data_IF_552945566020
#
_entry.id   IF_552945566020
#
_cell.length_a   1.000
_cell.length_b   1.000
_cell.length_c   1.000
_cell.angle_alpha   90.00
_cell.angle_beta   90.00
_cell.angle_gamma   90.00
#
_symmetry.space_group_name_H-M   'P 1'
#
loop_
_entity.id
_entity.type
_entity.pdbx_description
1 polymer ?
#
# COMPACT_ATOMS: atom_id res chain seq x y z
N UNK A 1 -4.36 5.70 -17.71
CA UNK A 1 -5.56 5.13 -17.04
C UNK A 1 -5.42 3.77 -17.36
N UNK A 2 -5.53 2.82 -16.43
CA UNK A 2 -5.93 1.35 -16.60
C UNK A 2 -7.03 1.03 -17.88
N UNK A 3 -6.98 0.42 -18.39
CA UNK A 3 -7.58 0.24 -20.27
C UNK A 3 -9.03 -0.02 -19.67
N UNK A 4 -10.34 0.59 -20.22
CA UNK A 4 -11.59 -0.45 -20.09
C UNK A 4 -11.22 -1.99 -20.12
N UNK A 5 -10.79 -2.20 -21.15
CA UNK A 5 -10.76 -3.53 -21.22
C UNK A 5 -9.75 -4.37 -20.46
N UNK A 6 -8.79 -3.62 -19.36
CA UNK A 6 -8.52 -4.61 -18.62
C UNK A 6 -9.06 -4.62 -17.21
N UNK A 7 -10.12 -3.54 -16.98
CA UNK A 7 -11.03 -3.76 -16.10
C UNK A 7 -11.99 -4.77 -16.52
N UNK A 8 -12.27 -4.62 -17.74
CA UNK A 8 -13.68 -5.84 -18.37
C UNK A 8 -12.73 -7.37 -18.23
N UNK A 9 -11.56 -7.12 -18.32
CA UNK A 9 -10.93 -8.92 -18.02
C UNK A 9 -10.71 -9.27 -16.87
N UNK A 10 -10.89 -8.40 -16.17
CA UNK A 10 -10.10 -8.26 -14.17
C UNK A 10 -11.72 -8.86 -13.91
N UNK A 11 -12.72 -8.21 -14.02
CA UNK A 11 -14.10 -8.14 -13.81
C UNK A 11 -14.41 -9.70 -14.13
N UNK A 12 -14.20 -10.29 -15.33
CA UNK A 12 -14.45 -11.50 -16.08
C UNK A 12 -13.77 -13.06 -15.49
N UNK A 13 -12.13 -12.31 -14.94
CA UNK A 13 -11.28 -13.17 -13.99
C UNK A 13 -11.85 -13.34 -12.82
N UNK A 14 -12.16 -12.48 -11.94
CA UNK A 14 -12.73 -12.37 -10.97
C UNK A 14 -14.22 -12.49 -10.35
N UNK A 15 -15.16 -12.78 -11.51
CA UNK A 15 -16.98 -13.06 -11.63
C UNK A 15 -16.56 -14.67 -11.93
N UNK A 16 -16.08 -15.62 -11.98
CA UNK A 16 -16.47 -16.53 -12.24
C UNK A 16 -16.00 -17.86 -10.83
N UNK A 17 -15.22 -16.97 -10.31
CA UNK A 17 -15.28 -17.23 -8.72
C UNK A 17 -16.00 -16.78 -7.75
N UNK A 18 -17.15 -16.57 -7.49
CA UNK A 18 -18.28 -15.81 -6.37
C UNK A 18 -17.99 -16.55 -5.48
N UNK A 19 -16.94 -16.78 -5.12
CA UNK A 19 -16.49 -17.65 -3.31
C UNK A 19 -16.82 -16.48 -3.02
N UNK A 20 -17.38 -16.13 -1.75
CA UNK A 20 -17.77 -15.09 -0.82
C UNK A 20 -16.32 -15.10 -0.50
N UNK A 21 -14.96 -13.81 -0.50
CA UNK A 21 -13.82 -14.00 -0.28
C UNK A 21 -14.42 -13.79 1.37
N UNK A 22 -13.91 -14.84 2.09
CA UNK A 22 -13.91 -14.31 3.53
C UNK A 22 -12.90 -13.55 4.26
N UNK A 23 -13.12 -12.53 4.26
CA UNK A 23 -11.95 -11.48 4.59
C UNK A 23 -11.12 -11.78 5.67
N UNK A 24 -9.97 -12.64 5.66
CA UNK A 24 -9.21 -13.38 6.39
C UNK A 24 -9.20 -12.21 7.88
N UNK A 25 -9.12 -12.71 9.18
CA UNK A 25 -8.76 -12.39 10.21
C UNK A 25 -7.30 -12.56 10.97
N UNK A 26 -6.81 -11.06 10.34
CA UNK A 26 -5.64 -10.78 10.75
C UNK A 26 -5.27 -9.89 12.16
N UNK A 27 -3.85 -9.86 12.86
CA UNK A 27 -3.58 -9.06 13.67
C UNK A 27 -2.44 -8.11 12.66
N UNK A 28 -2.96 -6.46 12.73
CA UNK A 28 -2.22 -5.84 12.19
C UNK A 28 -1.42 -4.69 12.68
N UNK A 29 0.40 -4.94 12.27
CA UNK A 29 1.34 -4.02 13.46
C UNK A 29 0.74 -2.58 13.50
N UNK A 30 0.83 -2.59 15.03
CA UNK A 30 1.08 -0.82 15.57
C UNK A 30 1.98 -0.31 15.61
N UNK A 31 2.00 0.99 15.01
CA UNK A 31 3.21 1.58 15.82
C UNK A 31 3.27 2.03 16.74
N UNK A 32 4.56 2.30 17.64
CA UNK A 32 5.32 2.02 18.67
C UNK A 32 5.86 3.95 18.81
N UNK A 33 5.30 4.97 19.29
CA UNK A 33 5.37 6.10 19.37
C UNK A 33 7.34 6.46 19.69
N UNK A 34 7.94 6.63 18.70
CA UNK A 34 9.56 7.49 19.34
C UNK A 34 9.01 8.80 18.96
N UNK A 35 9.79 9.57 20.15
CA UNK A 35 9.57 10.91 20.09
C UNK A 35 10.87 11.46 19.47
N UNK A 36 11.59 10.52 19.08
CA UNK A 36 12.50 10.77 18.30
C UNK A 36 12.49 11.39 16.98
N UNK A 37 12.74 12.37 16.01
CA UNK A 37 12.56 12.31 14.79
C UNK A 37 13.61 11.91 13.97
N UNK A 38 13.19 10.70 13.07
CA UNK A 38 13.99 9.87 12.28
C UNK A 38 14.61 10.62 11.31
N UNK A 39 15.73 10.19 11.02
CA UNK A 39 16.15 10.70 9.75
C UNK A 39 15.94 9.65 8.08
N UNK A 40 16.16 10.11 7.01
CA UNK A 40 15.70 9.03 5.79
C UNK A 40 16.19 8.03 6.05
N UNK A 41 18.20 7.74 6.31
CA UNK A 41 18.55 6.81 6.19
C UNK A 41 17.85 5.43 7.53
N UNK A 42 17.84 6.49 8.69
CA UNK A 42 17.00 5.71 9.99
C UNK A 42 15.59 4.85 9.39
N UNK A 43 15.02 5.49 8.64
CA UNK A 43 14.00 5.01 8.45
C UNK A 43 13.75 4.40 7.08
N UNK A 44 14.73 4.08 6.26
CA UNK A 44 14.98 3.24 5.01
C UNK A 44 15.30 2.03 5.79
N UNK A 45 16.27 1.78 6.65
CA UNK A 45 16.92 1.01 7.42
C UNK A 45 15.59 0.11 8.06
N UNK A 46 15.10 0.86 8.83
CA UNK A 46 13.60 0.32 9.52
C UNK A 46 12.85 -0.58 8.80
N UNK A 47 12.29 0.26 7.54
CA UNK A 47 11.25 0.12 6.54
C UNK A 47 11.63 -1.24 5.23
N UNK A 48 12.68 -1.03 4.95
CA UNK A 48 13.22 -1.94 3.62
C UNK A 48 13.08 -3.17 3.97
N UNK A 49 13.50 -3.76 5.38
CA UNK A 49 13.15 -5.41 5.40
C UNK A 49 11.98 -5.60 5.51
N UNK A 50 10.77 -5.21 5.12
CA UNK A 50 9.42 -4.82 5.27
C UNK A 50 8.83 -5.19 3.43
N UNK A 51 9.75 -4.30 2.86
CA UNK A 51 9.43 -4.01 1.34
C UNK A 51 9.70 -5.54 0.77
N UNK A 52 9.10 -5.65 -0.61
CA UNK A 52 9.49 -7.29 -0.97
C UNK A 52 9.32 -6.57 -2.68
N UNK A 53 9.92 -7.40 -3.29
CA UNK A 53 9.31 -7.56 -5.21
C UNK A 53 8.24 -8.59 -5.66
N UNK A 54 7.54 -8.14 -5.85
CA UNK A 54 6.35 -9.04 -6.48
C UNK A 54 6.59 -9.30 -7.68
N UNK A 55 6.95 -10.90 -8.09
CA UNK A 55 6.63 -11.19 -9.56
C UNK A 55 6.29 -12.49 -9.92
N UNK A 56 4.92 -12.21 -10.77
CA UNK A 56 4.02 -12.97 -11.51
C UNK A 56 4.61 -13.51 -13.10
N UNK A 57 4.18 -14.48 -13.51
CA UNK A 57 3.98 -14.76 -15.25
C UNK A 57 3.93 -13.21 -15.90
N UNK A 58 3.02 -12.31 -15.33
CA UNK A 58 2.03 -10.66 -16.15
C UNK A 58 2.15 -9.98 -15.50
N UNK A 59 3.05 -10.01 -13.66
CA UNK A 59 3.21 -8.96 -12.65
C UNK A 59 4.47 -8.56 -12.38
N UNK A 60 5.00 -7.27 -12.53
CA UNK A 60 5.95 -6.79 -11.57
C UNK A 60 5.73 -5.64 -10.70
N UNK A 61 6.06 -5.93 -9.18
CA UNK A 61 5.67 -4.62 -8.20
C UNK A 61 6.28 -5.01 -6.82
N UNK A 62 6.00 -3.75 -6.00
CA UNK A 62 6.33 -4.21 -4.63
C UNK A 62 5.01 -4.23 -3.85
N UNK A 63 5.52 -4.78 -3.05
CA UNK A 63 4.43 -4.81 -1.91
C UNK A 63 5.45 -4.98 -0.28
N UNK A 64 4.27 -5.14 0.36
CA UNK A 64 5.28 -4.56 1.92
C UNK A 64 4.27 -5.59 3.05
N UNK A 65 4.89 -6.20 4.39
CA UNK A 65 4.32 -6.91 5.04
C UNK A 65 3.51 -6.22 6.07
N UNK A 66 2.46 -6.47 6.49
CA UNK A 66 1.25 -5.92 7.64
C UNK A 66 0.88 -6.63 8.79
N UNK A 67 1.56 -7.60 8.52
CA UNK A 67 1.25 -8.80 9.92
C UNK A 67 2.56 -9.37 10.51
N UNK A 68 3.04 -10.25 10.96
CA UNK A 68 4.24 -11.47 11.38
C UNK A 68 4.02 -12.57 10.47
N UNK A 69 2.65 -12.79 9.81
CA UNK A 69 2.53 -13.98 9.32
C UNK A 69 2.49 -14.07 7.82
N UNK A 70 3.47 -13.28 7.50
CA UNK A 70 3.64 -12.56 5.85
C UNK A 70 2.31 -12.50 5.26
N UNK A 71 1.63 -11.71 5.33
CA UNK A 71 0.25 -10.92 4.83
C UNK A 71 0.84 -9.45 4.13
N UNK A 72 1.07 -9.64 2.90
CA UNK A 72 1.68 -8.61 1.84
C UNK A 72 0.34 -7.75 1.46
N UNK A 73 0.52 -6.36 1.23
CA UNK A 73 -0.62 -5.30 0.65
C UNK A 73 0.41 -5.37 -0.49
N UNK A 74 -0.31 -5.10 -1.90
CA UNK A 74 0.37 -4.25 -2.88
C UNK A 74 -0.89 -3.75 -3.55
N UNK A 75 -0.89 -3.02 -4.89
CA UNK A 75 -1.91 -2.57 -6.04
C UNK A 75 -2.30 -3.86 -6.62
N UNK A 76 -3.48 -3.43 -6.86
CA UNK A 76 -4.49 -5.10 -7.66
C UNK A 76 -4.05 -4.40 -8.70
N UNK A 77 -3.38 -4.08 -9.74
CA UNK A 77 -3.18 -4.01 -11.44
C UNK A 77 -1.37 -4.41 -11.04
N UNK A 78 -0.92 -4.59 -9.87
CA UNK A 78 0.26 -5.38 -10.33
C UNK A 78 -0.23 -6.96 -9.96
N UNK A 79 -1.26 -7.15 -9.77
CA UNK A 79 -1.58 -9.07 -9.62
C UNK A 79 -2.84 -8.85 -10.97
N UNK A 80 -2.83 -7.77 -11.64
CA UNK A 80 -4.19 -7.88 -12.54
C UNK A 80 -3.58 -9.04 -13.90
N UNK A 81 -2.71 -9.63 -14.09
CA UNK A 81 -2.15 -10.73 -15.39
C UNK A 81 -3.20 -11.47 -14.52
N UNK A 82 -3.81 -11.79 -13.91
CA UNK A 82 -4.50 -13.23 -13.64
C UNK A 82 -3.67 -14.27 -13.07
N UNK A 83 -2.56 -13.89 -12.80
CA UNK A 83 -1.49 -14.82 -11.72
C UNK A 83 -2.04 -14.70 -10.42
N UNK A 84 -2.21 -16.83 -9.88
CA UNK A 84 -2.59 -16.73 -8.39
C UNK A 84 -1.44 -16.91 -7.40
N UNK A 85 -0.44 -17.10 -8.08
CA UNK A 85 1.12 -16.77 -7.43
C UNK A 85 2.25 -16.49 -7.66
N UNK A 86 2.75 -15.78 -6.61
CA UNK A 86 3.43 -14.31 -7.11
C UNK A 86 5.02 -14.87 -6.03
N UNK A 87 6.34 -15.08 -6.95
CA UNK A 87 7.52 -15.29 -6.32
C UNK A 87 7.74 -13.58 -5.32
N UNK A 88 8.01 -14.12 -4.55
CA UNK A 88 8.12 -12.75 -3.17
C UNK A 88 9.83 -12.62 -3.02
N UNK A 89 10.37 -11.57 -3.35
CA UNK A 89 11.76 -11.44 -3.21
C UNK A 89 12.09 -10.36 -2.08
N UNK A 90 12.88 -10.13 -1.01
CA UNK A 90 13.44 -9.14 -0.11
C UNK A 90 14.84 -8.69 0.00
N UNK A 91 15.29 -7.46 0.36
CA UNK A 91 16.62 -7.24 -0.23
C UNK A 91 17.58 -8.21 1.01
N UNK A 92 17.10 -8.59 1.40
CA UNK A 92 18.02 -9.38 2.65
C UNK A 92 18.10 -10.79 2.56
N UNK A 93 17.83 -11.05 0.93
CA UNK A 93 17.91 -12.31 0.18
C UNK A 93 16.22 -13.33 0.72
N UNK A 94 15.28 -12.99 1.52
CA UNK A 94 14.14 -13.22 1.51
C UNK A 94 13.90 -14.03 -0.16
N UNK A 95 13.59 -15.60 0.24
CA UNK A 95 12.56 -15.93 -0.94
C UNK A 95 11.28 -16.90 -0.25
N UNK A 96 10.18 -16.27 -1.32
CA UNK A 96 8.86 -17.13 -1.04
C UNK A 96 8.13 -17.11 -2.18
N UNK A 97 6.94 -17.85 -2.34
CA UNK A 97 5.63 -18.11 -2.96
C UNK A 97 4.93 -17.18 -1.97
N UNK A 98 3.62 -16.68 -2.52
CA UNK A 98 2.76 -16.34 -2.34
C UNK A 98 1.36 -16.16 -3.26
N UNK A 99 0.09 -16.40 -2.42
CA UNK A 99 -1.03 -16.61 -2.88
C UNK A 99 -1.90 -15.51 -3.15
N UNK A 100 -2.56 -15.29 -4.30
CA UNK A 100 -3.24 -13.54 -3.94
C UNK A 100 -4.79 -14.22 -3.43
N UNK A 101 -4.64 -13.39 -2.42
CA UNK A 101 -6.22 -13.76 -1.24
C UNK A 101 -7.40 -12.68 -1.30
N UNK A 102 -6.92 -11.80 -1.56
CA UNK A 102 -8.42 -10.82 -1.76
C UNK A 102 -7.61 -9.43 -2.70
N UNK A 103 -8.82 -8.93 -3.61
CA UNK A 103 -8.79 -8.12 -4.52
C UNK A 103 -9.91 -7.34 -4.31
N UNK A 104 -9.56 -5.41 -4.39
CA UNK A 104 -10.57 -4.58 -4.73
C UNK A 104 -10.12 -3.72 -5.26
N UNK A 105 -10.80 -3.23 -6.47
CA UNK A 105 -10.92 -3.10 -7.91
C UNK A 105 -11.45 -2.08 -7.64
N UNK A 106 -11.84 -1.37 -6.56
CA UNK A 106 -12.77 -0.04 -6.62
C UNK A 106 -11.09 1.06 -5.67
N UNK A 107 -10.48 0.31 -5.20
CA UNK A 107 -9.16 0.92 -4.21
C UNK A 107 -8.31 0.13 -5.23
N UNK A 108 -7.61 -0.34 -5.93
CA UNK A 108 -6.86 -0.20 -6.45
C UNK A 108 -5.66 -1.42 -5.53
N UNK A 109 -6.37 -1.96 -4.60
CA UNK A 109 -5.11 -3.18 -3.96
C UNK A 109 -5.64 -4.42 -3.84
N UNK A 110 -4.71 -5.10 -3.41
CA UNK A 110 -4.61 -6.54 -3.34
C UNK A 110 -3.74 -7.06 -2.28
N UNK A 111 -4.41 -8.24 -1.52
CA UNK A 111 -3.35 -9.17 -0.64
C UNK A 111 -3.01 -10.26 -1.16
N UNK A 112 -1.98 -10.50 -0.58
CA UNK A 112 -1.20 -11.62 -0.80
C UNK A 112 -0.36 -12.31 0.19
N UNK A 113 -0.58 -13.76 0.71
CA UNK A 113 -0.55 -14.60 1.76
C UNK A 113 0.87 -15.27 1.07
N UNK A 114 2.22 -14.56 1.71
CA UNK A 114 3.20 -16.23 1.74
C UNK A 114 2.79 -16.80 2.24
N UNK A 115 3.46 -18.44 2.03
CA UNK A 115 3.30 -19.27 1.97
C UNK A 115 4.46 -19.74 3.32
N UNK A 116 5.00 -19.41 3.67
CA UNK A 116 6.07 -19.99 4.41
C UNK A 116 6.74 -19.26 5.61
N UNK A 117 6.58 -17.39 4.90
CA UNK A 117 7.42 -16.96 5.64
C UNK A 117 6.47 -16.34 6.65
N UNK A 118 7.65 -16.82 8.30
CA UNK A 118 6.33 -16.42 9.46
C UNK A 118 7.62 -15.57 10.20
N UNK A 119 6.94 -14.79 11.20
CA UNK A 119 7.86 -13.59 11.49
C UNK A 119 8.63 -12.45 10.71
N UNK A 120 7.34 -12.28 9.90
CA UNK A 120 7.71 -11.17 8.97
C UNK A 120 8.17 -9.48 9.84
N UNK A 121 8.51 -8.91 9.17
CA UNK A 121 8.65 -7.20 9.73
C UNK A 121 7.43 -6.39 9.21
N UNK A 122 7.16 -7.09 9.99
CA UNK A 122 5.28 -5.56 9.72
C UNK A 122 5.51 -4.56 9.47
N UNK A 123 5.23 -3.50 8.72
CA UNK A 123 5.11 -2.18 8.96
C UNK A 123 4.10 -1.35 9.64
N UNK A 124 4.26 -0.40 10.31
CA UNK A 124 3.16 -0.05 11.10
C UNK A 124 1.88 0.77 10.26
N UNK A 125 0.88 0.62 10.44
CA UNK A 125 -0.15 1.50 9.65
C UNK A 125 -0.55 2.61 10.09
N UNK A 126 -0.84 3.96 9.45
CA UNK A 126 -1.00 5.37 9.77
C UNK A 126 -3.15 5.14 9.51
N UNK A 127 -3.78 4.62 10.10
CA UNK A 127 -5.18 4.38 10.35
C UNK A 127 -6.13 5.74 10.79
N UNK A 128 -5.72 6.66 11.37
CA UNK A 128 -6.27 7.56 11.84
C UNK A 128 -6.85 8.63 11.29
N UNK A 129 -5.75 9.09 10.78
CA UNK A 129 -5.65 11.11 9.69
C UNK A 129 -4.84 10.36 8.46
N UNK A 130 -5.52 11.24 7.54
CA UNK A 130 -4.64 11.50 6.36
C UNK A 130 -3.75 12.57 6.63
N UNK A 131 -2.52 12.17 6.32
CA UNK A 131 -1.51 13.17 6.02
C UNK A 131 -1.80 14.37 5.18
N UNK A 132 -0.81 15.35 6.10
CA UNK A 132 -1.10 17.01 5.44
C UNK A 132 0.00 17.86 4.63
N UNK A 133 -0.33 18.17 3.67
CA UNK A 133 0.08 18.88 2.68
C UNK A 133 1.48 19.14 3.26
N UNK A 134 2.81 19.31 2.96
CA UNK A 134 4.04 19.41 3.44
C UNK A 134 4.53 18.54 4.63
N UNK A 135 3.64 17.46 4.60
CA UNK A 135 4.66 16.30 5.62
C UNK A 135 5.60 15.76 4.46
N UNK A 136 6.83 15.70 5.22
CA UNK A 136 7.52 14.77 4.55
C UNK A 136 6.88 13.31 4.49
N UNK A 137 7.53 12.50 3.67
CA UNK A 137 7.28 11.08 3.21
C UNK A 137 8.60 10.74 2.21
N UNK A 138 8.37 9.46 2.52
CA UNK A 138 9.64 8.35 1.62
C UNK A 138 8.64 7.38 1.29
N UNK A 139 8.82 7.07 -0.31
CA UNK A 139 8.29 6.19 -1.26
C UNK A 139 9.65 5.10 -1.08
N UNK A 140 8.78 3.88 -1.14
CA UNK A 140 10.06 2.53 -1.13
C UNK A 140 9.35 1.47 -1.97
N UNK A 141 10.68 1.15 -2.39
CA UNK A 141 9.80 -0.51 -3.35
C UNK A 141 11.18 -1.14 -3.91
N UNK A 142 10.91 -1.65 -5.05
CA UNK A 142 11.91 -2.67 -5.90
C UNK A 142 11.81 -2.69 -7.12
N UNK A 143 11.75 -1.34 -7.54
CA UNK A 143 12.20 -1.38 -9.18
C UNK A 143 12.71 -1.87 -10.02
N UNK A 144 12.34 -2.85 -11.17
CA UNK A 144 13.32 -3.33 -12.09
C UNK A 144 14.01 -4.35 -11.36
N UNK A 145 13.48 -4.86 -10.25
CA UNK A 145 14.47 -6.32 -9.66
C UNK A 145 15.61 -5.62 -8.75
N UNK A 146 15.78 -4.01 -8.49
CA UNK A 146 16.63 -3.28 -7.35
C UNK A 146 15.79 -3.36 -6.64
N UNK A 147 16.12 -4.30 -5.78
CA UNK A 147 15.76 -4.18 -4.12
C UNK A 147 16.06 -3.14 -3.83
N UNK A 148 15.46 -2.09 -2.64
CA UNK A 148 15.71 -1.04 -1.80
C UNK A 148 15.47 0.27 -2.55
N UNK A 149 14.95 0.47 -3.47
CA UNK A 149 14.50 2.02 -3.89
C UNK A 149 13.89 2.72 -3.23
N UNK A 150 15.11 4.02 -2.14
CA UNK A 150 14.12 5.19 -1.69
C UNK A 150 14.04 6.05 -1.88
N UNK A 151 12.87 6.80 -2.49
CA UNK A 151 12.85 8.32 -2.79
C UNK A 151 12.26 8.98 -2.09
N UNK A 152 12.76 10.37 -1.64
CA UNK A 152 11.78 11.34 -0.44
C UNK A 152 11.24 12.42 -1.37
N UNK A 153 10.06 12.84 -0.34
CA UNK A 153 9.65 14.22 -0.78
C UNK A 153 8.06 14.44 0.12
N UNK A 154 7.25 15.25 -0.57
CA UNK A 154 6.51 15.86 0.55
C UNK A 154 5.03 15.68 -0.20
N UNK A 155 4.23 15.69 1.38
CA UNK A 155 2.47 15.53 0.76
C UNK A 155 2.42 17.06 -0.04
N UNK A 156 2.04 16.72 -1.33
CA UNK A 156 2.02 17.89 -2.29
C UNK A 156 0.36 18.53 -1.81
N UNK A 157 -0.55 17.28 -1.80
CA UNK A 157 -2.01 17.50 -1.83
C UNK A 157 -2.43 16.42 -0.78
N UNK A 158 -3.45 16.37 -0.78
CA UNK A 158 -4.96 14.97 -0.39
C UNK A 158 -5.51 15.42 -1.64
N UNK A 159 -5.81 14.18 -2.29
CA UNK A 159 -7.10 14.62 -2.81
C UNK A 159 -8.69 13.54 -2.47
N UNK A 160 -9.44 13.79 -2.02
CA UNK A 160 -10.02 13.17 -1.61
C UNK A 160 -11.75 12.75 -3.09
N UNK A 161 -12.17 11.86 -2.96
CA UNK A 161 -13.22 12.09 -3.86
C UNK A 161 -14.45 13.37 -4.40
N UNK A 162 -14.16 13.48 -5.67
CA UNK A 162 -15.29 14.72 -5.77
C UNK A 162 -15.32 14.66 -7.35
N UNK A 163 -16.62 15.49 -7.67
CA UNK A 163 -16.87 15.03 -9.08
C UNK A 163 -16.21 16.08 -10.15
N UNK A 164 -15.41 17.00 -9.20
CA UNK A 164 -14.64 17.64 -10.01
C UNK A 164 -12.89 16.97 -10.84
N UNK A 165 -12.72 15.73 -10.14
CA UNK A 165 -11.92 15.13 -10.66
C UNK A 165 -12.19 13.37 -10.90
N UNK A 166 -13.55 13.67 -11.04
CA UNK A 166 -13.82 12.28 -12.10
C UNK A 166 -12.96 11.57 -13.06
N UNK A 167 -12.35 12.76 -13.79
CA UNK A 167 -11.66 11.71 -14.64
C UNK A 167 -9.72 11.64 -14.57
N UNK A 168 -9.72 12.00 -13.30
CA UNK A 168 -8.32 11.65 -12.75
C UNK A 168 -7.99 10.92 -11.32
N UNK A 169 -9.09 11.36 -10.81
CA UNK A 169 -9.38 10.52 -9.28
C UNK A 169 -10.68 9.58 -9.53
N UNK A 170 -10.24 7.70 -9.07
CA UNK A 170 -11.95 7.40 -8.98
C UNK A 170 -12.64 8.14 -7.90
N UNK A 171 -14.04 7.66 -7.64
CA UNK A 171 -14.67 8.23 -7.23
C UNK A 171 -14.77 7.84 -5.82
N UNK A 172 -14.01 7.14 -5.23
CA UNK A 172 -13.76 5.81 -4.12
C UNK A 172 -12.45 6.40 -3.27
N UNK A 173 -11.64 6.73 -3.70
CA UNK A 173 -10.11 6.49 -3.29
C UNK A 173 -9.35 8.06 -3.23
N UNK A 174 -9.16 8.13 -2.01
CA UNK A 174 -8.30 9.56 -1.82
C UNK A 174 -7.15 9.14 -1.91
N UNK A 175 -6.35 10.06 -3.04
CA UNK A 175 -5.06 9.85 -3.28
C UNK A 175 -4.28 11.24 -2.19
N UNK A 176 -3.38 10.45 -1.98
CA UNK A 176 -1.88 11.16 -1.61
C UNK A 176 -1.40 12.18 -2.85
N UNK A 177 -1.23 13.26 -2.88
CA UNK A 177 -0.19 13.79 -3.97
C UNK A 177 0.89 13.73 -3.57
N UNK A 178 2.32 13.71 -4.54
CA UNK A 178 3.20 13.78 -3.46
C UNK A 178 4.38 14.00 -4.74
N UNK A 179 5.46 15.03 -4.45
CA UNK A 179 6.64 14.74 -4.88
C UNK A 179 8.40 13.96 -5.22
N UNK A 180 7.61 12.98 -4.19
CA UNK A 180 8.64 11.75 -4.24
C UNK A 180 8.38 11.12 -5.25
N UNK A 181 9.06 10.30 -6.08
CA UNK A 181 9.54 10.00 -7.12
C UNK A 181 8.64 8.56 -6.83
N UNK A 182 8.11 8.28 -8.20
CA UNK A 182 7.25 6.74 -7.89
C UNK A 182 7.98 6.67 -9.98
N UNK A 183 8.28 5.60 -9.83
CA UNK A 183 8.97 4.94 -10.91
C UNK A 183 7.89 3.48 -11.01
N UNK A 184 8.03 2.60 -12.20
CA UNK A 184 7.43 1.53 -12.55
C UNK A 184 8.04 1.03 -11.83
N UNK A 185 7.90 -0.26 -10.94
CA UNK A 185 7.98 -0.72 -9.85
C UNK A 185 8.13 -0.68 -8.94
N UNK A 186 7.87 0.47 -7.94
CA UNK A 186 7.56 0.91 -7.12
C UNK A 186 5.91 0.63 -6.50
N UNK A 187 5.08 0.30 -7.46
CA UNK A 187 3.53 0.08 -7.49
C UNK A 187 3.21 -1.09 -6.30
N UNK A 188 2.88 -0.93 -5.14
CA UNK A 188 2.63 -1.77 -4.05
C UNK A 188 3.35 -0.99 -3.62
N UNK A 189 4.31 -0.79 -2.96
CA UNK A 189 5.17 -0.65 -2.03
C UNK A 189 4.54 0.91 -1.49
N UNK A 190 5.63 0.79 -0.17
CA UNK A 190 4.11 1.52 0.77
C UNK A 190 5.13 3.23 0.83
N UNK A 191 3.99 4.05 0.77
CA UNK A 191 4.64 5.46 0.80
C UNK A 191 4.52 5.31 3.00
N UNK A 192 5.48 6.30 3.69
CA UNK A 192 5.98 6.19 4.93
C UNK A 192 6.29 7.71 5.55
N UNK A 193 5.64 7.97 6.12
CA UNK A 193 6.13 9.30 7.34
C UNK A 193 7.45 9.19 7.24
N UNK A 194 7.30 10.53 8.54
CA UNK A 194 8.95 10.88 9.30
C UNK A 194 9.20 9.54 10.52
N UNK A 195 7.76 9.10 10.76
CA UNK A 195 8.12 8.45 11.58
C UNK A 195 8.16 6.62 11.52
N UNK A 196 8.08 6.58 10.13
CA UNK A 196 8.07 4.95 9.41
C UNK A 196 6.97 4.35 9.45
N UNK A 197 5.81 4.94 9.63
CA UNK A 197 4.49 4.24 9.55
C UNK A 197 4.05 4.52 7.85
N UNK A 198 3.54 3.66 7.56
CA UNK A 198 2.53 3.59 5.68
C UNK A 198 1.18 4.84 6.20
N UNK A 199 1.67 5.42 5.17
CA UNK A 199 0.46 6.20 5.18
C UNK A 199 0.24 6.57 4.13
N UNK A 200 0.16 5.28 3.23
CA UNK A 200 -0.35 5.01 1.49
C UNK A 200 0.02 4.41 0.85
N UNK A 201 -0.20 3.67 -0.25
CA UNK A 201 0.73 2.72 -0.94
C UNK A 201 0.52 3.21 -2.43
N UNK A 202 1.91 3.25 -2.92
CA UNK A 202 2.28 3.92 -4.49
C UNK A 202 1.54 3.35 -5.06
N UNK A 203 0.78 4.06 -6.66
CA UNK A 203 0.14 3.52 -7.64
C UNK A 203 0.74 3.53 -8.70
N UNK A 204 0.83 5.60 -9.03
CA UNK A 204 0.83 5.71 -10.36
C UNK A 204 1.60 6.99 -10.67
N UNK A 205 2.45 7.66 -11.43
CA UNK A 205 2.26 8.96 -11.62
C UNK A 205 1.41 9.06 -13.10
N UNK A 206 1.33 11.07 -12.96
CA UNK A 206 0.93 11.26 -14.35
C UNK A 206 2.09 11.39 -15.54
N UNK A 207 2.50 10.84 -16.73
CA UNK A 207 3.26 11.55 -17.45
C UNK A 207 2.63 12.95 -17.62
N UNK A 208 3.50 14.35 -17.91
CA UNK A 208 3.04 15.03 -17.86
C UNK A 208 3.13 15.30 -19.52
N UNK A 209 2.14 16.03 -20.00
CA UNK A 209 1.63 16.13 -21.77
C UNK A 209 2.76 16.73 -22.07
N UNK A 210 4.01 16.44 -22.72
CA UNK A 210 4.60 17.38 -23.09
C UNK A 210 5.96 17.50 -22.81
N UNK A 211 6.23 17.24 -21.30
CA UNK A 211 7.24 17.51 -20.27
C UNK A 211 7.02 18.70 -19.16
N UNK A 212 5.99 19.14 -19.28
CA UNK A 212 5.05 20.74 -18.98
C UNK A 212 5.11 19.52 -16.93
N UNK A 213 3.99 18.41 -17.37
CA UNK A 213 4.08 17.93 -15.52
C UNK A 213 5.00 17.68 -14.76
N UNK A 214 5.68 17.67 -13.95
CA UNK A 214 6.89 16.47 -13.35
C UNK A 214 6.09 16.40 -12.05
N UNK A 215 6.93 15.40 -11.33
CA UNK A 215 6.58 15.41 -10.00
C UNK A 215 5.14 15.22 -9.30
N UNK A 216 4.24 14.56 -10.41
CA UNK A 216 3.11 14.37 -9.69
C UNK A 216 2.66 12.62 -9.89
N UNK A 217 2.97 12.39 -8.51
CA UNK A 217 3.30 11.10 -8.43
C UNK A 217 1.89 10.64 -7.24
N UNK A 218 1.33 9.52 -6.94
CA UNK A 218 -0.08 9.41 -6.40
C UNK A 218 0.24 7.97 -5.30
N UNK A 219 -0.42 7.86 -4.65
CA UNK A 219 -0.68 6.81 -3.71
C UNK A 219 -1.75 6.51 -2.62
N UNK A 220 -2.26 5.56 -2.63
CA UNK A 220 -3.61 5.06 -2.57
C UNK A 220 -3.68 5.28 -1.10
N UNK A 221 -4.10 6.20 -0.45
CA UNK A 221 -4.39 6.38 1.18
C UNK A 221 -4.46 5.01 1.74
N UNK A 222 -3.72 4.80 2.99
CA UNK A 222 -3.80 2.96 3.64
C UNK A 222 -4.80 3.28 4.85
N UNK A 223 -6.06 4.67 5.27
CA UNK A 223 -6.71 4.76 5.78
C UNK A 223 -8.03 4.23 4.84
N UNK A 224 -8.39 4.51 3.60
CA UNK A 224 -9.62 4.00 2.87
C UNK A 224 -9.24 2.63 2.35
N UNK A 225 -8.13 1.69 2.46
CA UNK A 225 -7.57 0.87 2.17
C UNK A 225 -8.23 -0.56 3.12
N UNK A 226 -7.67 0.51 4.90
CA UNK A 226 -8.55 -0.49 5.92
C UNK A 226 -10.12 0.12 6.09
N UNK A 227 -10.34 0.98 6.14
CA UNK A 227 -11.95 1.13 6.13
C UNK A 227 -12.37 0.04 4.81
N UNK A 228 -11.91 0.01 3.52
CA UNK A 228 -12.69 -1.14 2.92
C UNK A 228 -12.54 -2.72 3.61
N UNK A 229 -11.52 -2.95 4.21
CA UNK A 229 -11.39 -4.13 4.93
C UNK A 229 -11.98 -4.38 6.19
N UNK A 230 -12.21 -3.06 6.75
CA UNK A 230 -13.15 -3.29 7.92
C UNK A 230 -14.55 -2.75 7.44
N UNK A 231 -15.24 -2.77 6.57
CA UNK A 231 -16.47 -2.34 6.58
C UNK A 231 -18.05 -2.65 6.69
N UNK A 232 -17.46 -4.19 7.80
CA UNK A 232 -18.71 -4.73 8.00
C UNK A 232 -18.85 -4.65 9.14
N UNK A 233 -17.60 -3.29 10.24
CA UNK A 233 -17.77 -2.92 11.72
C UNK A 233 -17.65 -1.81 11.82
N UNK A 234 -17.95 -0.57 10.60
CA UNK A 234 -17.75 0.70 10.81
C UNK A 234 -18.09 0.96 12.39
N UNK A 235 -18.60 0.73 13.31
CA UNK A 235 -18.31 1.07 14.66
C UNK A 235 -17.47 1.01 15.59
N UNK A 236 -16.53 0.31 15.30
CA UNK A 236 -15.40 0.22 16.51
C UNK A 236 -14.05 1.11 15.74
N UNK A 237 -14.04 2.25 15.07
CA UNK A 237 -12.78 2.71 14.74
C UNK A 237 -12.69 3.92 15.88
N UNK A 238 -13.06 3.83 16.95
CA UNK A 238 -12.83 4.70 18.09
C UNK A 238 -11.83 4.99 18.46
N UNK A 239 -11.66 6.38 17.86
CA UNK A 239 -10.67 7.74 18.87
C UNK A 239 -9.91 7.55 18.80
N UNK A 240 -8.81 6.72 17.76
CA UNK A 240 -7.12 6.96 17.61
C UNK A 240 -6.97 8.43 17.00
N UNK A 241 -6.36 9.00 18.47
CA UNK A 241 -6.05 10.31 17.53
C UNK A 241 -4.79 10.27 17.55
N UNK A 242 -4.15 10.32 16.05
CA UNK A 242 -3.37 10.46 15.33
C UNK A 242 -2.63 9.05 14.90
N UNK A 243 -1.75 9.38 13.93
CA UNK A 243 -0.52 8.86 13.63
C UNK A 243 0.21 9.38 14.26
N UNK A 244 1.16 8.43 15.23
CA UNK A 244 2.01 9.00 15.98
C UNK A 244 1.76 9.53 17.56
N UNK A 245 0.16 9.35 18.23
CA UNK A 245 -0.04 9.30 19.32
C UNK A 245 -0.71 8.32 19.74
N UNK A 246 -0.56 6.85 19.84
CA UNK A 246 -1.11 6.10 21.02
C UNK A 246 -0.72 6.33 22.37
N UNK A 247 -1.54 6.81 23.02
CA UNK A 247 -1.49 6.50 24.73
C UNK A 247 -1.67 4.84 24.41
N UNK A 248 -1.02 4.00 25.27
CA UNK A 248 -0.57 2.46 25.28
C UNK A 248 -2.41 2.48 26.19
N UNK A 249 -3.20 1.78 25.58
CA UNK A 249 -3.89 0.66 25.75
C UNK A 249 -4.11 -0.40 24.90
N UNK A 250 -4.22 -1.45 24.94
CA UNK A 250 -4.39 -2.83 24.70
C UNK A 250 -5.81 -3.16 23.90
N UNK A 251 -5.44 -2.84 22.75
CA UNK A 251 -6.97 -2.90 21.08
C UNK A 251 -6.14 -4.00 20.07
N UNK A 252 -6.57 -4.67 20.14
CA UNK A 252 -6.17 -5.77 19.04
C UNK A 252 -7.34 -5.54 18.15
N UNK A 253 -6.95 -4.55 17.03
CA UNK A 253 -7.82 -4.61 15.66
C UNK A 253 -7.85 -6.29 15.42
N UNK A 254 -8.64 -7.02 15.41
CA UNK A 254 -9.40 -8.31 14.63
C UNK A 254 -10.18 -7.72 13.93
N UNK A 255 -9.58 -8.57 12.46
CA UNK A 255 -10.86 -7.95 11.20
C UNK A 255 -11.36 -9.62 11.79
N UNK A 256 -13.04 -9.88 11.89
CA UNK A 256 -13.52 -10.59 11.35
C UNK A 256 -14.50 -11.33 9.74
#
# INVERSE_FOLDING_TARGET
>A
PIGEETIKNLKLLFQKDTKEWNKPKYEIARASISSKKLDVEEIASMTLPSVVKLEGDSGLGSGFFINNEGLIVTNMHVVAGGDKEFTISGDDGLKDQGEVIYVDSKLDFALIQANNIKNSKALPLCFSKYPRPGQNVIALGSPLGLAGTVTRGIVSAVRQPSSDLEDVVPYYVTLIQTDAAISPGNSGGPLVNSNGEVVGVNTWSLPGDEGRAQNLNFAISIVDILRSLNSENPGKAENTNSCGNIVEKENIFKFW
#
